data_IF_520440657767
#
_entry.id   IF_520440657767
#
_cell.length_a   1.000
_cell.length_b   1.000
_cell.length_c   1.000
_cell.angle_alpha   90.00
_cell.angle_beta   90.00
_cell.angle_gamma   90.00
#
_symmetry.space_group_name_H-M   'P 1'
#
loop_
_entity.id
_entity.type
_entity.pdbx_description
1 polymer ?
#
# COMPACT_ATOMS: atom_id res chain seq x y z
N UNK A 1 0.39 -3.44 18.05
CA UNK A 1 -0.83 -2.53 17.73
C UNK A 1 -0.37 -1.25 16.83
N UNK A 2 0.33 -0.36 17.03
CA UNK A 2 0.65 0.71 16.79
C UNK A 2 1.56 0.69 15.63
N UNK A 3 1.72 -0.04 14.61
CA UNK A 3 2.28 -0.74 13.41
C UNK A 3 1.49 -0.26 12.34
N UNK A 4 0.00 -0.80 12.80
CA UNK A 4 -1.02 -0.86 11.66
C UNK A 4 -1.64 1.09 11.69
N UNK A 5 -1.46 1.94 12.73
CA UNK A 5 -1.48 3.14 12.74
C UNK A 5 -0.48 3.99 11.82
N UNK A 6 0.44 3.56 12.40
CA UNK A 6 1.74 3.87 11.39
C UNK A 6 1.85 3.54 10.15
N UNK A 7 1.39 2.70 9.74
CA UNK A 7 1.61 2.12 8.12
C UNK A 7 0.34 3.04 7.56
N UNK A 8 -0.84 3.47 8.83
CA UNK A 8 -1.86 4.20 7.97
C UNK A 8 -1.86 5.64 7.69
N UNK A 9 -1.40 6.41 9.09
CA UNK A 9 -0.57 7.50 8.63
C UNK A 9 0.09 7.89 7.98
N UNK A 10 1.23 6.51 7.50
CA UNK A 10 1.96 6.72 6.39
C UNK A 10 1.29 6.57 4.84
N UNK A 11 0.51 5.88 4.39
CA UNK A 11 -0.38 5.57 3.59
C UNK A 11 -0.98 7.13 3.29
N UNK A 12 -1.75 7.80 4.54
CA UNK A 12 -2.39 8.98 4.39
C UNK A 12 -1.42 10.37 4.13
N UNK A 13 -0.33 10.43 4.33
CA UNK A 13 0.69 11.01 3.84
C UNK A 13 1.29 11.45 2.36
N UNK A 14 1.44 10.01 1.82
CA UNK A 14 1.77 9.52 0.52
C UNK A 14 0.88 10.06 -0.26
N UNK A 15 -0.45 9.23 0.18
CA UNK A 15 -1.20 9.14 -0.91
C UNK A 15 -2.80 10.23 -1.05
N UNK A 16 -2.25 11.02 0.21
CA UNK A 16 -3.38 12.30 0.56
C UNK A 16 -4.69 11.47 1.86
N UNK A 17 -5.17 12.16 2.31
CA UNK A 17 -6.72 11.47 2.96
C UNK A 17 -7.63 11.23 2.41
N UNK A 18 -7.89 12.55 1.09
CA UNK A 18 -9.18 11.92 0.40
C UNK A 18 -9.06 11.02 -0.19
N UNK A 19 -8.23 10.76 -1.23
CA UNK A 19 -7.90 9.81 -2.07
C UNK A 19 -7.88 8.29 -1.55
N UNK A 20 -7.24 7.68 -0.99
CA UNK A 20 -8.00 6.38 0.34
C UNK A 20 -8.91 5.83 0.16
N UNK A 21 -9.70 6.85 0.47
CA UNK A 21 -10.95 6.26 0.82
C UNK A 21 -11.82 6.03 -0.60
N UNK A 22 -11.62 6.89 -1.43
CA UNK A 22 -11.78 7.15 -2.68
C UNK A 22 -11.76 5.28 -3.02
N UNK A 23 -10.03 5.51 -3.05
CA UNK A 23 -9.41 4.10 -3.56
C UNK A 23 -10.23 3.01 -3.24
N UNK A 24 -9.91 2.94 -1.61
CA UNK A 24 -10.50 1.86 -1.38
C UNK A 24 -12.26 1.27 -1.58
N UNK A 25 -12.59 2.61 -1.81
CA UNK A 25 -14.09 2.33 -1.91
C UNK A 25 -14.29 1.52 -3.62
N UNK A 26 -13.52 2.01 -4.52
CA UNK A 26 -13.06 1.50 -5.98
C UNK A 26 -13.15 0.09 -5.42
N UNK A 27 -11.87 -0.22 -5.16
CA UNK A 27 -11.35 -1.57 -4.66
C UNK A 27 -12.51 -2.38 -4.39
N UNK A 28 -13.07 -2.29 -3.71
CA UNK A 28 -14.56 -3.20 -2.56
C UNK A 28 -15.43 -3.14 -3.74
N UNK A 29 -15.57 -2.07 -4.84
CA UNK A 29 -16.72 -2.22 -5.15
C UNK A 29 -16.30 -3.61 -7.11
N UNK A 30 -15.13 -3.48 -7.28
CA UNK A 30 -14.25 -4.43 -7.55
C UNK A 30 -14.82 -5.67 -7.66
N UNK A 31 -14.15 -5.86 -6.00
CA UNK A 31 -13.93 -7.35 -5.53
C UNK A 31 -15.56 -7.92 -4.86
N UNK A 32 -16.67 -6.58 -4.68
CA UNK A 32 -18.04 -7.36 -4.60
C UNK A 32 -18.52 -7.95 -5.94
N UNK A 33 -18.14 -7.29 -7.48
CA UNK A 33 -18.65 -7.75 -8.60
C UNK A 33 -17.92 -8.40 -9.37
N UNK A 34 -16.31 -9.07 -8.51
CA UNK A 34 -15.44 -10.47 -8.67
C UNK A 34 -16.89 -11.40 -7.84
N UNK A 35 -16.95 -11.24 -6.64
CA UNK A 35 -17.60 -12.06 -6.11
C UNK A 35 -18.92 -12.33 -6.83
N UNK A 36 -19.81 -11.54 -7.29
CA UNK A 36 -21.26 -11.30 -7.43
C UNK A 36 -20.30 -12.64 -8.85
N UNK A 37 -19.70 -12.74 -9.70
CA UNK A 37 -19.51 -12.97 -11.03
C UNK A 37 -19.22 -14.75 -10.53
N UNK A 38 -18.28 -14.91 -9.50
CA UNK A 38 -18.01 -16.06 -8.82
C UNK A 38 -19.36 -16.92 -8.84
N UNK A 39 -19.95 -16.34 -8.21
CA UNK A 39 -21.54 -16.83 -7.21
C UNK A 39 -22.27 -17.04 -8.51
N UNK A 40 -22.47 -16.27 -9.89
CA UNK A 40 -23.04 -16.93 -10.95
C UNK A 40 -22.54 -17.59 -11.32
N UNK A 41 -21.34 -17.66 -12.06
CA UNK A 41 -20.61 -18.73 -12.66
C UNK A 41 -20.38 -20.07 -12.09
N UNK A 42 -20.56 -20.27 -10.74
CA UNK A 42 -21.48 -21.07 -10.13
C UNK A 42 -22.39 -21.77 -9.89
N UNK A 43 -23.21 -21.00 -10.47
CA UNK A 43 -24.86 -21.23 -10.62
C UNK A 43 -25.15 -21.78 -11.22
N UNK A 44 -24.94 -21.12 -12.49
CA UNK A 44 -24.48 -21.27 -14.12
C UNK A 44 -23.87 -22.87 -14.48
N UNK A 45 -22.83 -23.57 -14.13
CA UNK A 45 -22.02 -24.50 -14.03
C UNK A 45 -22.61 -25.81 -13.31
N UNK A 46 -23.51 -25.61 -12.14
CA UNK A 46 -24.04 -26.46 -11.21
C UNK A 46 -25.32 -26.55 -11.88
N UNK A 47 -25.97 -25.87 -12.62
CA UNK A 47 -27.03 -26.02 -13.52
C UNK A 47 -27.36 -26.72 -15.13
N UNK A 48 -25.99 -26.41 -16.01
CA UNK A 48 -25.77 -27.33 -17.07
C UNK A 48 -24.67 -28.54 -16.23
N UNK A 49 -23.88 -29.02 -15.85
CA UNK A 49 -22.75 -29.90 -15.44
C UNK A 49 -23.15 -30.90 -14.36
N UNK A 50 -24.28 -30.49 -13.73
CA UNK A 50 -25.09 -31.35 -13.05
C UNK A 50 -23.86 -31.43 -11.15
N UNK A 51 -24.58 -32.28 -10.22
CA UNK A 51 -23.94 -32.34 -8.82
C UNK A 51 -22.48 -32.49 -8.78
N UNK A 52 -21.88 -32.99 -9.81
CA UNK A 52 -20.29 -33.35 -10.26
C UNK A 52 -19.45 -32.63 -10.34
N UNK A 53 -19.81 -31.17 -10.26
CA UNK A 53 -18.65 -29.78 -10.17
C UNK A 53 -18.84 -29.37 -8.60
N UNK A 54 -19.97 -30.02 -7.71
CA UNK A 54 -19.27 -29.26 -6.68
C UNK A 54 -17.94 -30.02 -5.81
N UNK A 55 -17.51 -30.59 -6.44
CA UNK A 55 -16.04 -31.76 -6.30
C UNK A 55 -15.00 -30.67 -6.15
N UNK A 56 -14.75 -29.66 -6.32
CA UNK A 56 -13.93 -28.25 -7.11
C UNK A 56 -14.43 -27.43 -5.74
N UNK A 57 -13.90 -27.58 -4.72
CA UNK A 57 -13.58 -26.96 -3.79
C UNK A 57 -13.28 -25.28 -3.86
N UNK A 58 -14.19 -24.79 -4.25
CA UNK A 58 -13.30 -23.08 -4.55
C UNK A 58 -13.68 -22.57 -3.08
N UNK A 59 -14.66 -23.10 -2.38
CA UNK A 59 -14.37 -22.57 -0.83
C UNK A 59 -13.23 -22.84 0.19
N UNK A 60 -12.62 -23.74 -0.35
CA UNK A 60 -11.18 -24.20 0.20
C UNK A 60 -9.95 -23.31 0.24
N UNK A 61 -10.24 -22.68 -1.27
CA UNK A 61 -9.24 -21.55 -1.32
C UNK A 61 -9.72 -20.30 -0.78
N UNK A 62 -9.14 -19.97 0.47
CA UNK A 62 -9.16 -19.27 1.42
C UNK A 62 -8.17 -18.70 0.78
N UNK A 63 -9.15 -17.07 -0.04
CA UNK A 63 -7.74 -16.27 -0.95
C UNK A 63 -6.59 -15.56 -0.62
N UNK A 64 -6.43 -15.86 0.33
CA UNK A 64 -4.62 -15.56 1.11
C UNK A 64 -4.47 -17.05 1.09
N UNK A 65 -5.03 -18.42 0.93
CA UNK A 65 -4.35 -19.19 0.83
C UNK A 65 -4.00 -19.42 -0.57
N UNK A 66 -4.65 -19.35 -1.29
CA UNK A 66 -4.89 -19.15 -2.79
C UNK A 66 -3.78 -18.13 -3.46
N UNK A 67 -3.87 -16.74 -3.26
CA UNK A 67 -2.57 -16.04 -3.63
C UNK A 67 -1.12 -15.96 -2.94
N UNK A 68 -1.45 -16.78 -1.75
CA UNK A 68 -0.12 -17.27 -0.84
C UNK A 68 0.58 -18.47 -1.88
N UNK A 69 0.05 -19.29 -2.21
CA UNK A 69 0.52 -20.56 -3.17
C UNK A 69 0.35 -20.16 -4.44
N UNK A 70 0.19 -19.47 -5.10
CA UNK A 70 0.12 -18.73 -6.23
C UNK A 70 1.48 -17.70 -6.41
N UNK A 71 1.42 -16.84 -5.46
CA UNK A 71 2.61 -16.01 -5.45
C UNK A 71 4.09 -16.21 -4.99
N UNK A 72 3.57 -17.58 -3.92
CA UNK A 72 4.86 -18.06 -3.03
C UNK A 72 5.28 -19.34 -3.86
N UNK A 73 4.93 -19.74 -4.82
CA UNK A 73 5.26 -21.32 -5.55
C UNK A 73 5.70 -20.74 -7.27
N UNK A 74 5.75 -20.09 -7.92
CA UNK A 74 6.08 -19.54 -8.94
C UNK A 74 7.36 -18.45 -9.11
N UNK A 75 8.37 -18.08 -10.27
CA UNK A 75 9.33 -17.40 -10.21
C UNK A 75 8.91 -16.49 -9.92
N UNK A 76 8.06 -15.43 -9.96
CA UNK A 76 8.00 -14.39 -9.52
C UNK A 76 8.25 -14.09 -8.31
N UNK A 77 8.46 -15.25 -6.88
CA UNK A 77 9.07 -14.84 -5.66
C UNK A 77 10.39 -14.66 -5.44
N UNK A 78 11.04 -14.41 -6.50
CA UNK A 78 12.70 -13.53 -6.87
C UNK A 78 12.42 -12.19 -6.36
N UNK A 79 11.80 -11.54 -7.37
CA UNK A 79 11.48 -10.16 -7.82
C UNK A 79 10.42 -9.58 -6.61
N UNK A 80 9.85 -10.48 -6.13
CA UNK A 80 9.05 -9.72 -4.87
C UNK A 80 9.79 -9.69 -3.73
N UNK A 81 10.70 -11.09 -3.51
CA UNK A 81 11.27 -10.87 -1.79
C UNK A 81 12.41 -9.74 -2.41
N UNK A 82 12.70 -9.57 -3.85
CA UNK A 82 13.68 -8.74 -3.93
C UNK A 82 13.21 -6.81 -3.19
N UNK A 83 12.02 -6.66 -3.91
CA UNK A 83 11.22 -5.58 -3.55
C UNK A 83 11.16 -5.55 -2.14
N UNK A 84 10.44 -6.52 -1.83
CA UNK A 84 10.44 -6.64 0.16
C UNK A 84 11.26 -6.29 0.94
N UNK A 85 12.66 -6.99 0.68
CA UNK A 85 13.65 -6.81 1.21
C UNK A 85 14.45 -5.13 0.63
N UNK A 86 14.30 -4.70 0.14
CA UNK A 86 14.24 -3.52 -0.55
C UNK A 86 13.35 -2.49 0.08
N UNK A 87 12.20 -2.57 0.34
CA UNK A 87 11.25 -2.03 0.88
C UNK A 87 11.74 -2.28 2.77
N UNK A 88 12.00 -2.91 3.33
CA UNK A 88 12.52 -3.03 4.44
C UNK A 88 13.64 -2.60 4.99
N UNK A 89 14.75 -2.54 3.55
CA UNK A 89 16.33 -2.08 3.97
C UNK A 89 15.84 -0.32 3.72
N UNK A 90 14.99 -0.11 2.50
CA UNK A 90 14.23 1.81 3.10
C UNK A 90 13.58 1.74 4.56
N UNK A 91 13.03 1.03 4.58
CA UNK A 91 12.09 1.15 6.18
C UNK A 91 12.94 1.25 7.02
N UNK A 92 14.18 0.30 7.22
CA UNK A 92 15.45 1.07 8.21
C UNK A 92 15.78 2.19 8.15
N UNK A 93 16.42 2.27 7.15
CA UNK A 93 16.71 3.49 6.77
C UNK A 93 16.82 5.04 7.22
N UNK A 94 14.84 4.91 7.24
CA UNK A 94 13.78 5.62 7.11
C UNK A 94 13.56 5.59 8.63
N UNK A 95 13.77 4.41 9.11
CA UNK A 95 13.60 4.43 10.83
C UNK A 95 14.85 5.03 11.52
N UNK A 96 15.75 5.40 10.97
CA UNK A 96 17.42 5.15 11.80
C UNK A 96 17.33 6.63 11.89
N UNK A 97 17.11 7.18 10.59
CA UNK A 97 17.10 8.95 10.29
C UNK A 97 15.58 10.03 10.91
N UNK A 98 14.46 8.96 11.32
CA UNK A 98 13.43 9.12 12.28
C UNK A 98 13.63 9.32 13.75
N UNK A 99 14.56 8.40 14.05
CA UNK A 99 14.83 7.94 15.02
C UNK A 99 16.19 9.05 15.77
N UNK A 100 16.99 9.18 15.23
CA UNK A 100 17.91 10.51 15.20
C UNK A 100 17.26 11.69 15.03
N UNK A 101 16.34 11.67 14.30
CA UNK A 101 15.35 13.55 14.41
C UNK A 101 14.65 13.50 15.96
N UNK A 102 13.96 11.92 15.91
CA UNK A 102 13.35 12.17 17.71
C UNK A 102 14.39 12.25 18.46
N UNK A 103 15.54 12.31 18.50
CA UNK A 103 16.72 12.39 19.79
C UNK A 103 16.63 13.84 20.22
N UNK A 104 16.59 14.67 18.78
CA UNK A 104 17.25 16.27 19.07
C UNK A 104 15.87 17.33 19.01
N UNK A 105 15.43 17.01 19.60
CA UNK A 105 14.80 18.36 20.21
C UNK A 105 14.56 18.67 21.67
N UNK A 106 15.57 19.40 21.87
CA UNK A 106 16.37 20.72 23.15
C UNK A 106 16.99 21.11 22.46
N UNK A 107 16.79 22.77 22.29
CA UNK A 107 17.76 23.63 21.80
C UNK A 107 18.89 23.97 20.85
N UNK A 108 18.75 24.32 19.96
CA UNK A 108 19.92 25.62 20.17
C UNK A 108 18.98 26.29 18.96
N UNK A 109 18.80 27.92 19.40
CA UNK A 109 18.43 29.33 18.69
C UNK A 109 19.73 29.75 18.89
N UNK A 110 20.33 30.11 17.82
CA UNK A 110 21.45 31.70 17.81
C UNK A 110 20.42 32.72 17.51
N UNK A 111 20.11 33.20 17.46
CA UNK A 111 19.88 34.75 16.80
C UNK A 111 21.17 35.49 16.48
N UNK A 112 21.10 36.26 15.58
CA UNK A 112 21.87 37.18 14.63
C UNK A 112 23.40 36.56 14.71
N UNK A 113 23.93 36.36 13.43
CA UNK A 113 24.64 36.79 12.70
C UNK A 113 24.54 36.82 10.88
N UNK A 114 24.90 37.65 10.64
CA UNK A 114 24.98 37.64 9.23
C UNK A 114 24.81 37.19 7.99
N UNK A 115 23.20 37.62 7.47
CA UNK A 115 23.64 37.40 5.88
C UNK A 115 24.35 38.06 4.68
N UNK A 116 24.15 37.29 3.61
CA UNK A 116 24.19 37.98 2.57
C UNK A 116 23.19 37.44 1.89
N UNK A 117 21.79 38.75 1.79
CA UNK A 117 21.09 38.29 0.95
C UNK A 117 20.94 37.96 -0.44
N UNK A 118 20.95 36.84 -1.11
CA UNK A 118 20.73 37.00 -2.28
C UNK A 118 19.50 37.25 -2.97
N UNK A 119 18.66 38.45 -2.88
CA UNK A 119 17.15 38.72 -3.57
C UNK A 119 17.19 37.92 -4.93
N UNK A 120 16.79 36.99 -4.87
CA UNK A 120 16.59 36.95 -6.53
C UNK A 120 15.10 38.29 -6.65
N UNK A 121 15.47 38.76 -7.73
CA UNK A 121 13.97 39.88 -8.33
C UNK A 121 12.96 39.72 -8.81
N UNK A 122 11.87 39.26 -8.00
CA UNK A 122 10.31 38.61 -8.44
C UNK A 122 10.31 39.45 -10.17
N UNK A 123 9.76 38.81 -10.64
CA UNK A 123 9.47 38.59 -12.32
C UNK A 123 8.17 38.72 -12.53
N UNK A 124 7.64 39.97 -12.76
CA UNK A 124 5.45 40.13 -12.44
C UNK A 124 5.16 39.98 -14.26
N UNK A 125 6.06 39.32 -15.00
CA UNK A 125 5.64 39.13 -16.68
C UNK A 125 5.42 37.49 -16.84
N UNK A 126 5.23 36.56 -15.46
CA UNK A 126 5.41 35.34 -15.42
C UNK A 126 3.43 35.10 -15.60
N UNK A 127 2.66 35.75 -16.86
CA UNK A 127 1.05 35.20 -16.93
C UNK A 127 1.11 33.64 -18.07
#
# INVERSE_FOLDING_TARGET
MPEIIVLGALAIIIFGPEKLPELARKAARVLAYLRKIGDDARGQLREELGPEFDNFNITDLNPKNLVARHLLSGDEIADFREMRDDAIATGQLVKDTVSDATGTSTSDTPAAAAAPAVTVPFDPEAT
#
